data_IF_825598935726
#
_entry.id   IF_825598935726
#
_cell.length_a   1.000
_cell.length_b   1.000
_cell.length_c   1.000
_cell.angle_alpha   90.00
_cell.angle_beta   90.00
_cell.angle_gamma   90.00
#
_symmetry.space_group_name_H-M   'P 1'
#
loop_
_entity.id
_entity.type
_entity.pdbx_description
1 polymer ?
#
# COMPACT_ATOMS: atom_id res chain seq x y z
N UNK A 1 15.37 -18.06 -4.42
CA UNK A 1 14.50 -17.83 -3.46
C UNK A 1 14.83 -17.33 -2.23
N UNK A 2 15.05 -16.34 -1.67
CA UNK A 2 15.64 -15.87 -0.68
C UNK A 2 14.09 -15.57 0.05
N UNK A 3 13.65 -17.29 0.95
CA UNK A 3 12.47 -17.21 2.49
C UNK A 3 11.56 -17.48 1.73
N UNK A 4 10.77 -18.93 1.97
CA UNK A 4 9.50 -19.36 2.01
C UNK A 4 8.96 -18.72 3.08
N UNK A 5 7.56 -18.42 2.46
CA UNK A 5 6.83 -17.43 3.15
C UNK A 5 6.22 -17.91 4.71
N UNK A 6 5.97 -19.14 4.82
CA UNK A 6 6.01 -19.67 6.42
C UNK A 6 7.43 -19.38 6.67
N UNK A 7 8.46 -19.11 6.54
CA UNK A 7 9.38 -18.63 7.35
C UNK A 7 9.10 -17.03 7.93
N UNK A 8 8.79 -16.09 6.67
CA UNK A 8 8.69 -14.69 6.73
C UNK A 8 7.26 -14.68 8.16
N UNK A 9 6.33 -15.46 8.24
CA UNK A 9 5.36 -15.41 8.89
C UNK A 9 6.52 -16.17 10.21
N UNK A 10 6.65 -16.81 10.32
CA UNK A 10 7.67 -17.13 12.05
C UNK A 10 8.28 -16.41 12.46
N UNK A 11 9.23 -15.21 11.65
CA UNK A 11 9.64 -14.38 11.41
C UNK A 11 9.02 -12.69 11.47
N UNK A 12 7.93 -12.98 11.18
CA UNK A 12 6.83 -11.65 11.93
C UNK A 12 6.61 -11.56 13.19
N UNK A 13 6.16 -13.13 13.99
CA UNK A 13 5.49 -13.04 14.88
C UNK A 13 6.01 -13.36 16.10
N UNK A 14 7.69 -12.88 15.91
CA UNK A 14 8.91 -12.38 16.46
C UNK A 14 9.33 -11.27 17.17
N UNK A 15 9.11 -10.38 15.73
CA UNK A 15 9.13 -9.21 16.12
C UNK A 15 7.45 -8.17 16.47
N UNK A 16 7.86 -7.39 17.23
CA UNK A 16 7.17 -6.04 17.21
C UNK A 16 6.63 -5.32 16.04
N UNK A 17 5.68 -4.74 15.87
CA UNK A 17 5.11 -3.93 14.71
C UNK A 17 5.81 -2.66 14.42
N UNK A 18 6.58 -2.48 15.37
CA UNK A 18 7.92 -1.39 15.44
C UNK A 18 9.00 -1.36 14.56
N UNK A 19 9.09 -2.71 14.66
CA UNK A 19 10.34 -3.24 13.47
C UNK A 19 10.06 -4.21 12.78
N UNK A 20 8.52 -4.46 12.19
CA UNK A 20 8.10 -4.68 11.01
C UNK A 20 9.01 -4.37 9.45
N UNK A 21 9.31 -2.92 9.57
CA UNK A 21 10.15 -2.86 8.38
C UNK A 21 11.59 -3.67 8.17
N UNK A 22 12.12 -4.26 9.45
CA UNK A 22 13.05 -5.48 9.14
C UNK A 22 12.81 -5.99 8.70
N UNK A 23 11.50 -6.81 7.73
CA UNK A 23 10.82 -7.95 7.11
C UNK A 23 9.74 -7.57 5.68
N UNK A 24 9.63 -6.10 5.65
CA UNK A 24 8.47 -5.87 4.94
C UNK A 24 8.46 -6.00 3.56
N UNK A 25 10.24 -5.49 3.02
CA UNK A 25 10.25 -6.20 1.75
C UNK A 25 10.66 -7.39 1.37
N UNK A 26 10.73 -8.35 1.94
CA UNK A 26 10.86 -9.61 1.94
C UNK A 26 9.47 -9.85 1.84
N UNK A 27 8.68 -9.65 2.96
CA UNK A 27 7.36 -10.05 2.08
C UNK A 27 6.88 -8.70 0.90
N UNK A 28 6.88 -8.52 0.20
CA UNK A 28 6.96 -7.33 -0.25
C UNK A 28 7.93 -8.31 -1.99
N UNK A 29 9.01 -8.68 -1.79
CA UNK A 29 9.28 -9.39 -2.72
C UNK A 29 8.92 -10.98 -3.16
N UNK A 30 8.02 -11.43 -2.04
CA UNK A 30 7.14 -12.68 -2.02
C UNK A 30 6.40 -12.40 -2.94
N UNK A 31 5.47 -11.39 -2.35
CA UNK A 31 4.17 -11.28 -2.95
C UNK A 31 4.33 -10.81 -4.75
N UNK A 32 5.23 -10.09 -5.07
CA UNK A 32 5.55 -9.30 -6.47
C UNK A 32 6.36 -10.87 -7.05
N UNK A 33 6.56 -11.74 -6.31
CA UNK A 33 7.13 -12.87 -7.45
C UNK A 33 6.36 -13.58 -8.58
N UNK A 34 4.98 -13.28 -8.43
CA UNK A 34 4.52 -13.98 -9.48
C UNK A 34 3.41 -12.76 -9.81
N UNK A 35 2.79 -13.04 -10.78
CA UNK A 35 0.95 -12.45 -11.26
C UNK A 35 0.22 -12.95 -10.49
N UNK A 36 -0.26 -14.41 -10.15
CA UNK A 36 -0.99 -14.77 -9.63
C UNK A 36 -1.41 -14.33 -7.83
N UNK A 37 -0.54 -14.46 -7.16
CA UNK A 37 0.07 -13.73 -5.87
C UNK A 37 -0.59 -12.48 -6.18
N UNK A 38 0.08 -11.20 -7.22
CA UNK A 38 0.24 -9.87 -7.08
C UNK A 38 -1.56 -9.50 -7.32
N UNK A 39 -1.97 -10.26 -7.99
CA UNK A 39 -3.58 -9.95 -8.35
C UNK A 39 -4.41 -10.49 -7.17
N UNK A 40 -4.00 -11.43 -6.08
CA UNK A 40 -5.25 -11.32 -5.41
C UNK A 40 -5.63 -10.57 -4.27
N UNK A 41 -6.74 -9.48 -4.41
CA UNK A 41 -7.44 -8.92 -3.71
C UNK A 41 -6.34 -8.73 -2.44
N UNK A 42 -5.90 -9.25 -1.37
CA UNK A 42 -5.83 -8.91 0.22
C UNK A 42 -4.04 -9.03 -0.15
N UNK A 43 -3.49 -9.26 -1.05
CA UNK A 43 -1.91 -9.19 -1.34
C UNK A 43 -2.11 -8.17 -2.01
N UNK A 44 -2.80 -7.55 -3.19
CA UNK A 44 -2.68 -6.38 -3.46
C UNK A 44 -2.86 -5.21 -2.66
N UNK A 45 -4.00 -5.37 -1.58
CA UNK A 45 -4.59 -4.16 -0.43
C UNK A 45 -3.39 -4.10 0.15
N UNK A 46 -2.39 -4.91 0.44
CA UNK A 46 -1.36 -4.81 1.06
C UNK A 46 -0.12 -3.90 0.77
N UNK A 47 0.01 -4.63 -0.86
CA UNK A 47 1.02 -4.04 -1.44
C UNK A 47 0.88 -2.48 -1.93
N UNK A 48 -0.30 -2.16 -1.98
CA UNK A 48 -0.49 -1.06 -2.20
C UNK A 48 -0.82 -0.16 -0.93
N UNK A 49 -0.96 -0.11 0.13
CA UNK A 49 -1.18 0.67 1.42
C UNK A 49 0.17 0.69 1.94
N UNK A 50 1.31 0.23 1.64
CA UNK A 50 2.42 -0.45 1.62
C UNK A 50 3.23 0.42 0.87
N UNK A 51 3.09 0.68 0.26
CA UNK A 51 3.60 1.41 -1.22
C UNK A 51 3.48 3.11 -0.82
N UNK A 52 1.92 3.24 -0.82
CA UNK A 52 1.27 4.40 -0.53
C UNK A 52 2.15 4.72 0.33
N UNK A 53 2.01 4.19 1.82
CA UNK A 53 2.87 4.79 2.81
C UNK A 53 4.21 4.96 2.69
N UNK A 54 4.62 4.29 2.39
CA UNK A 54 6.73 4.58 2.23
C UNK A 54 6.58 5.41 1.51
N UNK A 55 6.09 5.56 0.13
CA UNK A 55 5.98 6.82 -0.96
C UNK A 55 5.98 7.80 -0.25
N UNK A 56 4.79 8.46 0.77
CA UNK A 56 4.65 9.68 1.26
C UNK A 56 5.75 9.60 2.09
N UNK A 57 6.35 9.03 2.90
CA UNK A 57 7.40 9.32 3.41
C UNK A 57 9.03 9.16 3.03
N UNK A 58 9.16 9.18 1.93
CA UNK A 58 9.91 9.56 1.29
C UNK A 58 10.39 10.54 0.15
N UNK A 59 9.01 10.63 -0.60
CA UNK A 59 9.17 11.88 -1.52
C UNK A 59 7.35 12.51 -2.08
N UNK A 60 6.67 12.31 -0.81
CA UNK A 60 5.04 12.55 -1.04
C UNK A 60 4.38 11.32 -1.74
N UNK A 61 3.18 11.60 -1.22
CA UNK A 61 1.99 10.36 -2.12
C UNK A 61 1.92 10.35 -3.21
N UNK A 62 1.92 12.02 -4.08
CA UNK A 62 1.47 12.09 -5.20
C UNK A 62 2.81 11.28 -5.93
N UNK A 63 3.79 11.04 -5.84
CA UNK A 63 5.03 10.05 -6.58
C UNK A 63 4.08 8.99 -6.84
N UNK A 64 3.56 8.15 -6.01
CA UNK A 64 3.21 6.96 -5.28
C UNK A 64 1.95 7.15 -6.72
N UNK A 65 0.58 7.96 -6.85
CA UNK A 65 -0.06 7.93 -7.36
C UNK A 65 0.24 8.03 -9.23
N UNK A 66 1.42 8.81 -9.77
CA UNK A 66 1.95 9.35 -10.61
C UNK A 66 2.29 8.29 -10.91
N UNK A 67 2.87 6.47 -10.52
CA UNK A 67 3.99 5.42 -10.53
C UNK A 67 2.87 4.34 -10.82
N UNK A 68 1.80 4.00 -10.17
CA UNK A 68 0.95 2.77 -10.05
C UNK A 68 0.26 3.32 -10.80
N UNK A 69 -0.18 1.76 -10.95
CA UNK A 69 -1.63 1.45 -12.11
C UNK A 69 -2.84 1.74 -11.56
N UNK A 70 -3.57 2.62 -11.89
CA UNK A 70 -4.53 3.21 -11.33
C UNK A 70 -5.82 1.84 -11.07
N UNK A 71 -5.53 1.05 -11.48
CA UNK A 71 -6.57 -0.14 -11.44
C UNK A 71 -6.45 -1.12 -10.50
N UNK A 72 -5.03 -1.13 -10.04
CA UNK A 72 -4.56 -1.31 -9.13
C UNK A 72 -4.57 -1.21 -7.72
N UNK A 73 -5.16 0.69 -7.77
CA UNK A 73 -5.58 0.92 -6.70
C UNK A 73 -6.82 0.87 -6.66
N UNK A 74 -7.76 1.23 -7.66
CA UNK A 74 -9.18 0.77 -7.11
C UNK A 74 -9.43 -1.01 -6.97
N UNK A 75 -8.66 -1.72 -6.88
CA UNK A 75 -8.84 -3.14 -6.72
C UNK A 75 -8.66 -3.14 -5.08
N UNK A 76 -7.61 -2.27 -4.84
CA UNK A 76 -7.32 -2.10 -3.15
C UNK A 76 -8.04 -1.51 -2.59
N UNK A 77 -8.65 -0.08 -2.95
CA UNK A 77 -9.83 0.13 -2.23
C UNK A 77 -10.53 -0.53 -2.13
N UNK A 78 -11.30 -0.90 -3.31
CA UNK A 78 -12.16 -1.95 -3.37
C UNK A 78 -12.81 -3.27 -2.41
N UNK A 79 -11.57 -3.40 -2.27
CA UNK A 79 -11.12 -4.27 -1.36
C UNK A 79 -11.33 -4.00 0.15
N UNK A 80 -11.13 -2.94 0.50
CA UNK A 80 -10.57 -2.32 1.42
C UNK A 80 -11.68 -1.91 2.17
N UNK A 81 -12.63 -1.94 1.19
CA UNK A 81 -14.49 -1.31 1.58
C UNK A 81 -14.83 -2.49 2.08
N UNK A 82 -15.02 -3.77 1.12
CA UNK A 82 -15.64 -4.78 1.56
C UNK A 82 -15.07 -5.42 2.85
N UNK A 83 -13.89 -5.17 3.33
CA UNK A 83 -13.72 -5.61 4.40
C UNK A 83 -13.54 -4.57 5.67
N UNK A 84 -14.35 -3.59 5.46
CA UNK A 84 -14.75 -3.01 6.52
C UNK A 84 -13.73 -1.71 6.85
N UNK A 85 -12.77 -1.54 6.11
CA UNK A 85 -11.64 -0.54 6.35
C UNK A 85 -11.80 0.89 5.29
N UNK A 86 -13.15 1.82 6.02
CA UNK A 86 -14.11 2.87 5.39
C UNK A 86 -13.01 3.83 4.97
N UNK A 87 -12.38 4.43 6.28
CA UNK A 87 -11.38 5.38 6.55
C UNK A 87 -10.22 5.56 5.56
N UNK A 88 -9.57 4.18 5.36
CA UNK A 88 -8.28 3.98 4.60
C UNK A 88 -8.28 4.03 3.37
N UNK A 89 -9.71 3.51 2.87
CA UNK A 89 -10.22 3.28 1.62
C UNK A 89 -10.13 4.82 0.93
N UNK A 90 -11.08 5.69 1.83
CA UNK A 90 -11.42 7.04 1.71
C UNK A 90 -10.48 7.73 1.29
N UNK A 91 -9.25 7.79 2.25
CA UNK A 91 -7.80 8.65 1.96
C UNK A 91 -7.35 8.08 1.09
N UNK A 92 -7.45 6.99 0.58
CA UNK A 92 -6.25 6.59 -0.52
C UNK A 92 -7.11 6.94 -1.75
N UNK A 93 -8.36 7.19 -1.80
CA UNK A 93 -8.82 7.57 -2.95
C UNK A 93 -9.27 9.08 -3.25
N UNK A 94 -8.75 9.29 -2.79
CA UNK A 94 -8.46 11.03 -2.83
C UNK A 94 -7.34 11.79 -3.68
N UNK A 95 -6.47 10.83 -3.96
CA UNK A 95 -5.57 11.29 -5.41
C UNK A 95 -5.34 10.05 -6.12
N UNK A 96 -6.92 10.06 -5.94
CA UNK A 96 -7.14 8.79 -7.44
C UNK A 96 -7.40 9.71 -8.65
N UNK A 97 -6.61 10.01 -9.57
CA UNK A 97 -6.62 10.92 -10.32
C UNK A 97 -5.91 10.36 -11.64
N UNK A 98 -6.21 11.05 -13.13
CA UNK A 98 -5.64 10.76 -14.28
C UNK A 98 -4.04 11.45 -14.31
N UNK A 99 -3.15 11.18 -13.87
CA UNK A 99 -1.77 11.16 -13.66
C UNK A 99 -1.17 11.00 -15.12
N UNK A 100 -1.63 9.76 -15.60
CA UNK A 100 -0.95 9.59 -17.02
C UNK A 100 -1.99 10.26 -18.71
N UNK A 101 -2.82 11.11 -17.54
CA UNK A 101 -3.38 11.75 -18.90
C UNK A 101 -2.09 12.75 -19.92
N UNK A 102 -2.43 12.82 -21.37
CA UNK A 102 -1.17 13.12 -21.98
C UNK A 102 -1.37 14.69 -21.95
N UNK A 103 -2.47 15.22 -21.23
CA UNK A 103 -2.18 16.83 -21.14
C UNK A 103 -0.98 17.46 -19.37
N UNK A 104 -0.69 16.19 -18.73
CA UNK A 104 -0.41 16.35 -17.41
C UNK A 104 1.36 15.30 -17.58
N UNK A 105 1.27 14.37 -18.34
CA UNK A 105 2.40 13.67 -18.13
C UNK A 105 3.39 13.65 -19.10
N UNK A 106 3.76 14.77 -19.93
CA UNK A 106 5.00 15.10 -20.45
C UNK A 106 5.10 16.49 -19.56
N UNK A 107 4.30 17.12 -19.04
CA UNK A 107 5.32 18.84 -18.42
C UNK A 107 4.65 18.51 -16.93
N UNK A 108 3.96 17.98 -16.12
CA UNK A 108 3.50 17.89 -14.96
C UNK A 108 3.25 18.82 -14.62
N UNK A 109 1.98 19.48 -15.30
CA UNK A 109 1.23 20.60 -14.81
C UNK A 109 -0.23 20.70 -14.04
N UNK A 110 -0.16 19.15 -13.38
CA UNK A 110 -1.18 19.07 -12.28
C UNK A 110 -1.60 19.83 -11.61
N UNK A 111 -3.42 19.85 -11.71
CA UNK A 111 -4.29 20.87 -11.48
C UNK A 111 -3.83 21.29 -9.75
N UNK A 112 -4.13 22.42 -9.40
CA UNK A 112 -3.62 22.73 -8.20
C UNK A 112 -4.38 22.27 -6.75
N UNK A 113 -5.93 20.97 -7.38
CA UNK A 113 -6.66 20.89 -6.24
C UNK A 113 -6.02 19.30 -5.96
N UNK A 114 -4.99 18.51 -7.17
CA UNK A 114 -4.62 17.72 -6.99
C UNK A 114 -3.37 17.78 -6.11
N UNK A 115 -2.51 18.50 -6.03
CA UNK A 115 -1.21 19.06 -5.27
C UNK A 115 -2.04 19.47 -3.63
N UNK A 116 -3.01 19.99 -3.59
CA UNK A 116 -3.44 20.07 -2.00
C UNK A 116 -3.85 19.04 -1.88
N UNK A 117 -4.97 18.18 -2.35
CA UNK A 117 -4.92 16.62 -1.81
C UNK A 117 -4.31 16.04 -1.45
N UNK A 118 -2.83 15.81 -2.07
CA UNK A 118 -1.63 15.03 -1.76
C UNK A 118 -1.03 15.92 -0.80
N UNK A 119 -0.99 16.66 -0.48
CA UNK A 119 -0.59 17.55 0.68
C UNK A 119 -1.54 17.32 1.96
N UNK A 120 -2.94 17.35 2.09
CA UNK A 120 -3.94 16.94 2.72
C UNK A 120 -3.64 15.47 3.27
N UNK A 121 -3.13 14.28 2.15
CA UNK A 121 -3.42 13.05 2.49
C UNK A 121 -1.80 12.87 3.35
N UNK A 122 -0.94 13.55 2.74
CA UNK A 122 0.73 13.55 3.65
C UNK A 122 0.76 13.71 5.21
N UNK A 123 -0.42 14.73 5.22
CA UNK A 123 -0.40 15.10 5.97
C UNK A 123 -1.46 14.57 7.58
N UNK A 124 -2.27 13.73 6.79
CA UNK A 124 -2.94 12.47 7.47
C UNK A 124 -1.95 11.56 7.47
N UNK A 125 -1.16 10.68 6.34
CA UNK A 125 -0.25 9.83 6.90
C UNK A 125 0.78 9.67 7.92
N UNK A 126 1.03 11.12 8.08
CA UNK A 126 1.95 11.72 9.03
C UNK A 126 1.31 11.57 10.55
N UNK A 127 -0.21 12.15 10.31
CA UNK A 127 -0.95 11.87 12.06
C UNK A 127 -1.25 10.61 12.37
N UNK A 128 -1.69 9.65 11.14
CA UNK A 128 -1.50 8.21 11.69
C UNK A 128 -0.67 7.25 11.15
N UNK A 129 0.64 7.57 11.49
CA UNK A 129 2.00 6.88 11.19
C UNK A 129 2.17 6.10 12.28
N UNK A 130 2.03 5.91 13.27
CA UNK A 130 2.17 5.07 14.11
C UNK A 130 0.53 3.74 14.01
N UNK A 131 -0.21 4.26 13.49
CA UNK A 131 -1.97 3.29 13.37
C UNK A 131 -1.41 2.84 11.74
N UNK A 132 -0.54 3.56 11.27
CA UNK A 132 -0.35 2.60 9.56
C UNK A 132 0.44 1.08 10.09
N UNK A 133 1.57 1.67 10.68
CA UNK A 133 2.78 0.41 10.91
C UNK A 133 1.69 -0.24 11.78
N UNK A 134 1.11 -0.41 12.50
CA UNK A 134 0.25 -1.20 13.28
C UNK A 134 -1.01 -2.07 12.32
N UNK A 135 -1.45 -1.34 11.32
CA UNK A 135 -2.03 -1.70 10.46
C UNK A 135 -1.41 -3.12 9.70
N UNK A 136 0.00 -2.32 8.55
CA UNK A 136 0.58 -3.30 7.69
C UNK A 136 0.74 -4.87 8.90
N UNK A 137 1.51 -4.42 9.77
CA UNK A 137 1.70 -5.66 10.49
C UNK A 137 0.73 -6.59 10.76
N UNK A 138 -0.33 -5.79 11.30
CA UNK A 138 -1.67 -6.80 11.96
C UNK A 138 -2.30 -7.57 10.92
N UNK A 139 -2.31 -6.86 9.53
CA UNK A 139 -3.18 -7.30 8.15
C UNK A 139 -2.29 -8.36 7.62
N UNK A 140 -1.26 -8.49 7.60
CA UNK A 140 -0.39 -9.89 7.36
C UNK A 140 -0.62 -10.87 9.06
N UNK A 141 -0.55 -10.58 9.93
CA UNK A 141 -0.92 -11.54 11.17
C UNK A 141 -2.09 -12.14 11.18
N UNK A 142 -3.08 -11.13 10.74
CA UNK A 142 -4.83 -12.14 10.70
C UNK A 142 -4.66 -12.45 9.37
N UNK A 143 -4.40 -12.53 8.12
CA UNK A 143 -4.41 -13.17 6.79
C UNK A 143 -3.10 -14.50 6.76
N UNK A 144 -2.52 -14.59 7.39
CA UNK A 144 -1.62 -15.71 7.49
C UNK A 144 -1.92 -16.84 6.95
N UNK A 145 -3.17 -17.71 7.53
CA UNK A 145 -3.70 -18.44 7.01
C UNK A 145 -4.08 -18.92 5.56
N UNK A 146 -4.64 -17.46 5.46
CA UNK A 146 -4.92 -17.47 3.90
C UNK A 146 -3.52 -17.33 2.59
N UNK A 147 -3.00 -16.50 3.01
CA UNK A 147 -1.84 -16.47 2.35
C UNK A 147 -0.56 -17.50 2.29
N UNK A 148 -0.31 -17.86 3.31
CA UNK A 148 0.04 -19.28 3.09
C UNK A 148 -0.15 -20.51 2.40
N UNK A 149 -1.52 -20.03 1.76
CA UNK A 149 -2.62 -21.57 0.75
C UNK A 149 -2.64 -20.97 -0.77
N UNK A 150 -2.45 -19.53 -0.54
CA UNK A 150 -2.17 -19.15 -1.80
C UNK A 150 -1.11 -20.13 -3.03
#
# INVERSE_FOLDING_TARGET
MLYDIAQLYQRLKTLDYKHFFEIESDFFQCFCSDAETTENPMVNAFLIVSSWFGTSERSGVWTFYEAISPANVEKAVNYLLQVGETELAAVISKGMHDYQNPQYADNFDYPEEWITESEEIDAWISKHYDWLCHWLYDYLIANENKIIKL
#
